data_IF_916144802710
#
_entry.id   IF_916144802710
#
_cell.length_a   1.000
_cell.length_b   1.000
_cell.length_c   1.000
_cell.angle_alpha   90.00
_cell.angle_beta   90.00
_cell.angle_gamma   90.00
#
_symmetry.space_group_name_H-M   'P 1'
#
loop_
_entity.id
_entity.type
_entity.pdbx_description
1 polymer ?
#
# COMPACT_ATOMS: atom_id res chain seq x y z
N UNK A 1 -18.38 -22.43 -5.95
CA UNK A 1 -18.19 -22.24 -7.31
C UNK A 1 -17.43 -20.50 -7.68
N UNK A 2 -16.15 -20.78 -8.56
CA UNK A 2 -15.47 -18.95 -8.56
C UNK A 2 -16.45 -18.80 -9.46
N UNK A 3 -16.81 -17.50 -9.47
CA UNK A 3 -17.33 -16.68 -10.47
C UNK A 3 -15.99 -16.28 -11.02
N UNK A 4 -15.98 -16.79 -12.25
CA UNK A 4 -14.75 -16.36 -13.35
C UNK A 4 -15.16 -14.53 -13.63
N UNK A 5 -14.23 -13.35 -13.02
CA UNK A 5 -14.37 -12.36 -13.18
C UNK A 5 -14.81 -12.05 -15.07
N UNK A 6 -15.27 -11.26 -15.18
CA UNK A 6 -15.63 -10.77 -16.75
C UNK A 6 -14.04 -9.66 -17.25
N UNK A 7 -13.71 -9.58 -18.62
CA UNK A 7 -12.53 -9.22 -18.66
C UNK A 7 -12.88 -7.66 -18.19
N UNK A 8 -13.94 -6.93 -18.58
CA UNK A 8 -14.27 -5.64 -18.22
C UNK A 8 -14.44 -5.14 -16.60
N UNK A 9 -14.67 -6.31 -15.72
CA UNK A 9 -14.04 -6.26 -14.72
C UNK A 9 -13.16 -6.14 -14.06
N UNK A 10 -12.47 -7.14 -14.54
CA UNK A 10 -10.65 -7.01 -14.06
C UNK A 10 -10.15 -5.76 -14.75
N UNK A 11 -10.33 -5.07 -15.71
CA UNK A 11 -10.10 -3.74 -16.07
C UNK A 11 -10.53 -3.52 -15.10
N UNK A 12 -11.67 -2.85 -14.54
CA UNK A 12 -11.92 -1.74 -13.80
C UNK A 12 -11.19 -2.09 -12.32
N UNK A 13 -11.18 -3.25 -11.59
CA UNK A 13 -10.22 -3.38 -10.61
C UNK A 13 -8.87 -3.00 -10.95
N UNK A 14 -8.40 -3.42 -12.17
CA UNK A 14 -6.77 -2.95 -12.22
C UNK A 14 -6.78 -1.65 -12.39
N UNK A 15 -7.20 -0.90 -12.61
CA UNK A 15 -7.57 0.66 -13.12
C UNK A 15 -8.12 1.04 -11.58
N UNK A 16 -8.91 0.92 -11.11
CA UNK A 16 -9.19 1.32 -9.62
C UNK A 16 -7.84 1.19 -8.72
N UNK A 17 -7.49 -0.18 -8.67
CA UNK A 17 -6.34 -0.32 -7.65
C UNK A 17 -5.24 0.67 -7.87
N UNK A 18 -4.88 0.99 -9.30
CA UNK A 18 -3.70 1.50 -9.53
C UNK A 18 -3.75 2.94 -9.46
N UNK A 19 -5.32 3.76 -9.56
CA UNK A 19 -5.45 4.65 -9.38
C UNK A 19 -5.43 5.48 -7.79
N UNK A 20 -5.81 4.39 -6.94
CA UNK A 20 -6.00 4.67 -5.70
C UNK A 20 -4.05 4.53 -5.11
N UNK A 21 -3.48 3.96 -5.26
CA UNK A 21 -2.27 3.86 -5.32
C UNK A 21 -1.39 5.01 -5.78
N UNK A 22 -0.77 5.67 -4.61
CA UNK A 22 0.12 6.71 -5.02
C UNK A 22 1.51 6.31 -4.72
N UNK A 23 2.61 7.01 -5.00
CA UNK A 23 3.95 7.16 -4.53
C UNK A 23 4.07 7.90 -3.52
N UNK A 24 4.82 7.39 -2.63
CA UNK A 24 5.18 8.59 -2.12
C UNK A 24 6.87 8.60 -1.78
N UNK A 25 7.26 9.45 -1.88
CA UNK A 25 9.25 9.49 -2.53
C UNK A 25 10.32 10.69 -1.55
N UNK A 26 11.15 10.46 -1.45
CA UNK A 26 12.00 11.41 -0.92
C UNK A 26 13.55 11.42 -1.84
N UNK A 27 13.86 12.73 -1.80
CA UNK A 27 15.52 13.12 -2.70
C UNK A 27 16.06 14.26 -1.94
N UNK A 28 17.11 14.10 -2.19
CA UNK A 28 18.11 15.47 -1.70
C UNK A 28 17.88 16.49 -2.22
N UNK A 29 17.52 17.21 -2.41
CA UNK A 29 17.07 18.37 -3.42
C UNK A 29 17.91 19.35 -3.63
N UNK A 30 19.27 19.24 -3.03
CA UNK A 30 20.63 19.87 -3.43
C UNK A 30 21.30 19.02 -4.44
N UNK A 31 20.81 18.13 -4.79
CA UNK A 31 21.52 17.43 -6.16
C UNK A 31 20.90 17.60 -6.81
N UNK A 32 22.06 17.82 -7.89
CA UNK A 32 21.03 17.56 -9.71
C UNK A 32 21.12 15.99 -10.00
N UNK A 33 20.10 15.96 -10.96
CA UNK A 33 19.38 14.97 -11.85
C UNK A 33 20.76 14.33 -12.92
N UNK A 34 20.61 12.99 -12.78
CA UNK A 34 19.89 12.29 -12.27
C UNK A 34 20.76 11.68 -10.75
N UNK A 35 19.68 11.50 -10.03
CA UNK A 35 19.66 11.62 -8.62
C UNK A 35 19.36 10.24 -7.78
N UNK A 36 19.65 9.86 -6.76
CA UNK A 36 18.81 8.42 -6.04
C UNK A 36 17.54 9.34 -5.27
N UNK A 37 16.66 8.80 -6.12
CA UNK A 37 15.55 8.71 -5.61
C UNK A 37 14.41 7.67 -4.49
N UNK A 38 14.57 8.06 -3.57
CA UNK A 38 14.09 7.00 -2.95
C UNK A 38 12.30 7.01 -2.66
N UNK A 39 11.89 5.78 -2.45
CA UNK A 39 10.35 6.04 -2.02
C UNK A 39 9.47 4.74 -1.84
N UNK A 40 8.49 4.57 -1.31
CA UNK A 40 7.26 3.41 -1.48
C UNK A 40 6.27 4.46 -1.79
N UNK A 41 4.77 3.32 -1.25
CA UNK A 41 3.85 3.59 -1.76
C UNK A 41 2.67 3.96 -0.72
N UNK A 42 1.56 4.77 -0.26
CA UNK A 42 0.45 4.85 0.21
C UNK A 42 -0.77 5.47 -0.52
N UNK A 43 -1.71 5.63 0.32
CA UNK A 43 -3.03 5.45 -0.62
C UNK A 43 -4.09 6.77 0.91
N UNK A 44 -5.10 7.05 0.24
CA UNK A 44 -5.96 8.07 0.89
C UNK A 44 -7.52 6.88 1.26
N UNK A 45 -7.59 7.13 2.60
CA UNK A 45 -8.76 7.15 2.79
C UNK A 45 -9.76 8.13 3.21
N UNK A 46 -11.15 8.46 2.80
CA UNK A 46 -12.12 9.15 3.14
C UNK A 46 -13.39 9.19 4.38
N UNK A 47 -13.27 9.64 5.31
CA UNK A 47 -13.97 9.78 6.13
C UNK A 47 -15.20 10.71 6.43
N UNK A 48 -16.21 10.55 7.26
CA UNK A 48 -17.06 11.82 7.32
C UNK A 48 -16.15 13.34 7.96
N UNK A 49 -14.90 12.99 8.51
CA UNK A 49 -14.40 13.99 9.00
C UNK A 49 -12.79 14.36 8.27
N UNK A 50 -13.01 13.90 7.15
CA UNK A 50 -11.79 14.47 6.41
C UNK A 50 -11.11 13.29 6.00
N UNK A 51 -9.98 13.65 5.35
CA UNK A 51 -9.11 12.52 4.82
C UNK A 51 -7.67 12.03 5.24
N UNK A 52 -7.75 10.78 5.54
CA UNK A 52 -6.06 10.27 6.09
C UNK A 52 -5.50 9.35 4.96
N UNK A 53 -4.63 10.03 4.90
CA UNK A 53 -3.18 9.19 4.21
C UNK A 53 -2.52 8.09 5.36
N UNK A 54 -2.32 6.54 4.39
CA UNK A 54 -1.96 5.53 4.99
C UNK A 54 -0.70 5.10 4.36
N UNK A 55 0.29 4.60 4.85
CA UNK A 55 1.34 3.92 5.04
C UNK A 55 1.97 3.15 5.60
N UNK A 56 3.32 2.06 5.24
CA UNK A 56 3.43 1.61 6.50
C UNK A 56 4.58 2.27 7.38
N UNK A 57 4.55 2.37 8.45
CA UNK A 57 5.65 2.42 9.68
C UNK A 57 6.80 2.72 9.35
N UNK A 58 7.04 1.74 8.36
CA UNK A 58 8.49 1.42 8.49
C UNK A 58 9.27 2.27 7.04
N UNK A 59 8.13 2.98 6.21
CA UNK A 59 8.40 3.97 5.53
C UNK A 59 9.17 5.16 5.82
N UNK A 60 7.69 5.56 7.12
CA UNK A 60 8.23 6.68 7.95
C UNK A 60 9.53 6.79 8.40
N UNK A 61 9.72 5.71 9.18
CA UNK A 61 11.21 5.18 9.51
C UNK A 61 12.61 5.61 8.39
N UNK A 62 12.54 5.07 7.69
CA UNK A 62 13.25 5.08 6.44
C UNK A 62 13.05 7.08 6.15
N UNK A 63 12.25 7.20 5.94
CA UNK A 63 12.21 8.66 5.82
C UNK A 63 13.19 9.44 6.26
N UNK A 64 12.73 9.44 8.15
CA UNK A 64 13.02 10.12 9.31
C UNK A 64 14.94 9.99 9.19
N UNK A 65 15.31 8.97 8.81
CA UNK A 65 16.21 8.52 8.99
C UNK A 65 17.25 8.98 7.92
N UNK A 66 16.66 8.69 6.73
CA UNK A 66 17.13 9.76 5.66
C UNK A 66 17.67 11.42 5.86
N UNK A 67 16.39 12.12 5.96
CA UNK A 67 16.17 12.81 6.85
C UNK A 67 16.83 13.65 7.88
N UNK A 68 17.12 12.47 8.74
CA UNK A 68 17.86 12.60 10.02
C UNK A 68 19.71 13.17 9.35
N UNK A 69 20.18 11.83 8.62
CA UNK A 69 21.52 12.33 7.94
C UNK A 69 21.65 13.12 6.68
N UNK A 70 20.72 13.49 6.28
CA UNK A 70 21.06 14.90 5.00
C UNK A 70 19.49 16.08 4.98
N UNK A 71 19.80 17.11 5.71
CA UNK A 71 18.47 17.73 6.20
C UNK A 71 17.66 18.26 5.09
N UNK A 72 18.78 18.37 3.71
CA UNK A 72 18.28 18.69 2.36
C UNK A 72 17.37 17.88 1.93
N UNK A 73 16.95 16.44 2.41
CA UNK A 73 16.09 15.54 2.02
C UNK A 73 14.52 16.52 1.81
N UNK A 74 14.11 16.23 0.73
CA UNK A 74 12.38 16.78 0.68
C UNK A 74 11.47 15.47 0.78
N UNK A 75 10.98 15.26 0.78
CA UNK A 75 9.33 14.37 0.38
C UNK A 75 8.25 15.04 -0.26
N UNK A 76 7.71 14.06 -1.23
CA UNK A 76 6.71 14.39 -2.15
C UNK A 76 5.91 13.05 -2.24
N UNK A 77 4.63 13.51 -2.45
CA UNK A 77 3.79 12.54 -2.81
C UNK A 77 2.63 12.60 -4.21
N UNK A 78 3.40 12.08 -5.08
CA UNK A 78 3.38 11.97 -6.55
C UNK A 78 3.79 13.23 -6.97
N UNK A 79 2.94 14.72 -7.45
CA UNK A 79 3.31 15.92 -7.69
C UNK A 79 3.25 16.55 -6.78
N UNK A 80 3.26 16.74 -5.31
CA UNK A 80 3.06 17.65 -4.61
C UNK A 80 3.94 17.44 -3.65
N UNK A 81 5.10 18.66 -3.39
CA UNK A 81 5.93 18.66 -1.68
C UNK A 81 5.21 18.51 -0.80
N UNK A 82 5.50 17.61 0.26
CA UNK A 82 4.57 17.38 1.26
C UNK A 82 5.42 17.05 2.81
N UNK A 83 5.03 18.13 3.53
CA UNK A 83 5.48 18.14 5.18
C UNK A 83 5.04 17.17 5.69
N UNK A 84 5.81 15.72 5.58
CA UNK A 84 5.27 14.59 5.96
C UNK A 84 5.55 14.64 7.66
N UNK A 85 6.32 15.23 8.57
CA UNK A 85 6.67 15.71 9.83
C UNK A 85 5.33 16.40 10.48
N UNK A 86 5.03 17.43 9.56
CA UNK A 86 3.76 18.52 10.33
C UNK A 86 2.81 17.77 9.63
N UNK A 87 2.49 16.36 9.19
CA UNK A 87 1.45 15.70 8.47
C UNK A 87 1.11 14.91 9.51
N UNK A 88 1.99 14.09 10.22
CA UNK A 88 1.80 12.80 10.63
C UNK A 88 0.88 13.07 12.12
N UNK A 89 -0.17 11.73 12.04
CA UNK A 89 -1.06 11.62 12.76
C UNK A 89 -0.76 10.74 14.13
N UNK A 90 -0.46 9.90 13.47
CA UNK A 90 -0.19 8.03 14.66
C UNK A 90 0.57 7.23 13.79
N UNK A 91 1.45 6.53 14.57
CA UNK A 91 2.60 5.40 14.29
C UNK A 91 2.54 4.58 14.81
N UNK A 92 2.80 3.09 14.14
CA UNK A 92 2.57 1.95 15.97
C UNK A 92 3.89 1.06 14.74
N UNK A 93 4.68 1.01 15.47
CA UNK A 93 5.83 -0.40 14.82
C UNK A 93 5.19 -1.46 14.69
N UNK A 94 4.58 -1.94 15.66
CA UNK A 94 3.96 -3.25 16.01
C UNK A 94 2.95 -3.90 14.93
N UNK A 95 1.72 -2.56 14.62
CA UNK A 95 1.12 -2.44 13.09
C UNK A 95 1.69 -2.44 12.26
N UNK A 96 3.44 -1.56 11.94
CA UNK A 96 3.59 -1.59 10.74
C UNK A 96 2.57 -0.49 9.72
N UNK A 97 1.88 0.20 10.65
CA UNK A 97 1.27 1.68 10.18
C UNK A 97 1.12 2.70 10.21
N UNK A 98 1.75 3.68 9.52
CA UNK A 98 1.46 5.22 10.25
C UNK A 98 0.55 6.03 8.98
N UNK A 99 -0.17 6.53 9.56
CA UNK A 99 -1.58 7.98 9.44
C UNK A 99 -1.09 8.87 9.09
N UNK A 100 -1.33 9.95 8.35
CA UNK A 100 -1.07 11.52 8.18
C UNK A 100 -2.41 11.98 7.27
N UNK A 101 -1.89 13.39 8.03
CA UNK A 101 -2.99 14.19 7.54
C UNK A 101 -3.18 14.66 6.30
N UNK A 102 -4.35 14.88 5.29
CA UNK A 102 -4.10 15.79 4.08
C UNK A 102 -5.42 16.08 3.71
N UNK A 103 -5.41 17.98 3.69
CA UNK A 103 -6.62 18.63 3.69
C UNK A 103 -6.78 18.52 2.19
N UNK A 104 -7.98 19.05 1.65
CA UNK A 104 -8.91 18.35 0.27
C UNK A 104 -7.87 19.65 -0.66
N UNK A 105 -6.79 20.75 -0.44
CA UNK A 105 -5.87 21.25 -0.96
C UNK A 105 -5.08 20.39 -1.59
N UNK A 106 -4.12 19.43 -0.42
CA UNK A 106 -3.02 19.07 -0.54
C UNK A 106 -3.60 18.08 -1.93
N UNK A 107 -4.84 16.94 -1.26
CA UNK A 107 -5.35 16.14 -2.38
C UNK A 107 -5.16 15.99 -3.85
N UNK A 108 -5.72 17.59 -4.06
CA UNK A 108 -5.93 18.33 -5.46
C UNK A 108 -4.57 18.33 -5.76
N UNK A 109 -3.66 18.77 -5.53
CA UNK A 109 -2.40 19.11 -5.67
C UNK A 109 -1.24 17.61 -5.69
N UNK A 110 -1.90 16.51 -5.50
CA UNK A 110 -1.54 15.04 -5.42
C UNK A 110 -2.01 14.76 -6.40
N UNK A 111 -3.17 15.12 -7.15
CA UNK A 111 -4.26 14.25 -8.36
C UNK A 111 -4.30 12.66 -7.73
N UNK A 112 -4.61 13.04 -6.22
CA UNK A 112 -5.01 11.56 -5.64
C UNK A 112 -6.27 10.85 -5.31
N UNK A 113 -6.90 9.74 -6.21
CA UNK A 113 -8.24 9.30 -5.72
C UNK A 113 -8.52 8.43 -4.23
N UNK A 114 -9.48 8.76 -3.16
CA UNK A 114 -9.70 8.62 -2.20
C UNK A 114 -10.50 7.67 -2.51
N UNK A 115 -10.49 6.28 -1.23
CA UNK A 115 -11.46 5.07 -1.09
C UNK A 115 -12.51 6.25 -0.19
N UNK A 116 -13.93 5.99 -0.24
CA UNK A 116 -14.81 6.32 0.43
C UNK A 116 -14.96 5.65 1.63
N UNK A 117 -14.58 5.74 2.54
CA UNK A 117 -14.92 5.02 4.06
C UNK A 117 -16.18 5.67 4.63
N UNK A 118 -16.88 6.67 4.26
CA UNK A 118 -18.07 7.21 5.14
C UNK A 118 -19.02 6.71 5.52
N UNK A 119 -19.43 5.27 4.71
CA UNK A 119 -20.76 4.44 5.11
C UNK A 119 -20.62 3.00 5.51
N UNK A 120 -19.20 2.52 5.79
CA UNK A 120 -18.85 1.13 5.80
C UNK A 120 -17.54 1.07 6.65
N UNK A 121 -17.12 1.04 7.87
CA UNK A 121 -15.81 1.03 8.47
C UNK A 121 -16.20 0.51 10.12
N UNK A 122 -15.32 -0.49 10.53
CA UNK A 122 -14.00 -0.98 9.85
C UNK A 122 -14.56 -1.65 8.59
N UNK A 123 -13.23 -2.06 7.70
CA UNK A 123 -13.28 -2.68 6.44
C UNK A 123 -13.63 -4.23 6.96
N UNK A 124 -14.36 -4.98 6.11
CA UNK A 124 -14.57 -6.55 6.56
C UNK A 124 -13.29 -7.10 6.73
N UNK A 125 -13.29 -8.38 7.55
CA UNK A 125 -12.23 -8.99 7.32
C UNK A 125 -12.11 -10.05 6.16
N UNK A 126 -10.99 -10.29 5.44
CA UNK A 126 -10.77 -10.67 4.07
C UNK A 126 -11.33 -11.98 4.10
N UNK A 127 -11.98 -13.23 3.28
CA UNK A 127 -11.81 -13.83 3.11
C UNK A 127 -10.65 -15.05 2.29
N UNK A 128 -10.43 -15.86 2.89
CA UNK A 128 -9.68 -17.32 2.22
C UNK A 128 -9.83 -17.73 1.01
N UNK A 129 -8.83 -17.56 -0.55
CA UNK A 129 -9.19 -17.98 -1.18
C UNK A 129 -10.12 -16.91 -2.20
N UNK A 130 -10.35 -15.55 -1.98
CA UNK A 130 -11.12 -14.91 -2.51
C UNK A 130 -9.85 -14.06 -3.03
N UNK A 131 -10.18 -13.42 -4.42
CA UNK A 131 -8.79 -12.42 -4.93
C UNK A 131 -8.71 -11.05 -4.21
N UNK A 132 -7.97 -10.61 -4.09
CA UNK A 132 -7.52 -9.15 -3.65
C UNK A 132 -6.31 -8.31 -4.41
N UNK A 133 -7.56 -7.28 -4.79
CA UNK A 133 -6.36 -6.18 -5.97
C UNK A 133 -5.33 -5.76 -4.66
N UNK A 134 -3.98 -5.61 -5.42
CA UNK A 134 -3.01 -4.84 -4.41
C UNK A 134 -1.87 -4.29 -5.88
N UNK A 135 -1.38 -3.37 -5.49
CA UNK A 135 -0.42 -1.97 -6.05
C UNK A 135 0.72 -1.40 -5.00
N UNK A 136 1.63 -1.27 -5.73
CA UNK A 136 2.71 -0.53 -5.20
C UNK A 136 3.49 0.31 -6.54
N UNK A 137 4.87 0.77 -6.29
CA UNK A 137 5.69 1.53 -6.54
C UNK A 137 7.19 0.55 -6.29
N UNK A 138 7.40 -0.28 -7.29
CA UNK A 138 8.73 -1.07 -7.06
C UNK A 138 9.85 -0.55 -6.96
N UNK A 139 11.53 -0.45 -6.29
CA UNK A 139 12.00 0.67 -6.66
C UNK A 139 13.20 0.07 -7.70
N UNK A 140 12.79 -1.50 -8.54
CA UNK A 140 13.38 -1.69 -9.28
C UNK A 140 13.06 -1.29 -10.96
N UNK A 141 12.37 -1.18 -10.82
CA UNK A 141 11.39 -0.78 -12.14
C UNK A 141 11.05 1.07 -12.40
N UNK A 142 11.73 1.92 -11.06
CA UNK A 142 11.97 3.72 -11.43
C UNK A 142 13.00 3.68 -12.10
N UNK A 143 12.45 4.47 -12.83
CA UNK A 143 13.54 5.76 -14.07
C UNK A 143 13.79 7.22 -13.20
N UNK A 144 14.59 7.16 -13.29
CA UNK A 144 15.16 8.73 -13.20
C UNK A 144 16.18 9.08 -14.23
N UNK A 145 14.87 10.35 -14.95
CA UNK A 145 15.61 10.90 -16.09
C UNK A 145 16.20 12.09 -15.55
N UNK A 146 17.26 12.05 -16.46
CA UNK A 146 18.23 13.46 -16.71
C UNK A 146 17.41 14.51 -16.74
N UNK A 147 16.35 14.64 -17.17
CA UNK A 147 15.52 15.90 -17.46
C UNK A 147 14.62 16.42 -15.83
N UNK A 148 15.23 16.12 -14.86
CA UNK A 148 14.38 16.46 -13.49
C UNK A 148 13.49 15.79 -13.42
N UNK A 149 13.25 14.78 -14.12
CA UNK A 149 12.18 13.94 -14.00
C UNK A 149 12.42 12.35 -13.26
N UNK A 150 11.31 11.52 -12.34
CA UNK A 150 11.51 10.52 -12.15
C UNK A 150 10.00 9.08 -12.83
N UNK A 151 10.24 8.78 -13.05
CA UNK A 151 8.91 7.22 -13.35
C UNK A 151 8.64 6.54 -12.66
N UNK A 152 7.33 6.68 -11.79
CA UNK A 152 6.92 5.58 -11.00
C UNK A 152 6.48 4.36 -11.55
N UNK A 153 6.94 3.42 -12.09
CA UNK A 153 6.23 2.52 -12.66
C UNK A 153 5.50 1.53 -11.40
N UNK A 154 4.12 1.60 -11.95
CA UNK A 154 3.71 0.38 -10.72
C UNK A 154 3.23 -1.11 -11.21
N UNK A 155 3.41 -1.48 -9.55
CA UNK A 155 2.96 -3.40 -9.76
C UNK A 155 1.99 -2.64 -9.28
N UNK A 156 1.21 -4.25 -9.95
CA UNK A 156 -0.44 -4.23 -9.26
C UNK A 156 -0.67 -6.04 -9.50
N UNK A 157 -1.16 -6.63 -8.81
CA UNK A 157 -2.01 -8.10 -9.00
C UNK A 157 -2.91 -8.09 -8.37
N UNK A 158 -3.92 -9.31 -8.82
CA UNK A 158 -4.95 -9.83 -8.30
C UNK A 158 -4.72 -11.39 -7.57
N UNK A 159 -3.65 -11.59 -6.55
CA UNK A 159 -3.35 -12.59 -6.11
C UNK A 159 -4.94 -13.26 -4.93
N UNK A 160 -4.94 -14.30 -5.05
CA UNK A 160 -5.51 -14.86 -3.67
C UNK A 160 -5.23 -14.97 -2.63
N UNK A 161 -6.69 -14.56 -1.29
CA UNK A 161 -5.78 -14.45 -0.07
C UNK A 161 -5.60 -15.79 0.26
N UNK A 162 -4.24 -16.09 0.76
CA UNK A 162 -3.70 -17.73 1.52
C UNK A 162 -4.03 -17.92 2.72
N UNK A 163 -3.62 -16.58 3.14
CA UNK A 163 -4.56 -16.77 5.22
C UNK A 163 -4.36 -15.03 5.89
N UNK A 164 -5.34 -15.15 6.61
CA UNK A 164 -5.45 -14.09 7.35
C UNK A 164 -5.90 -14.57 8.86
N UNK A 165 -4.83 -13.41 9.44
CA UNK A 165 -5.35 -13.56 10.63
C UNK A 165 -5.94 -12.21 10.96
N UNK A 166 -5.96 -11.84 12.93
CA UNK A 166 -6.77 -10.49 13.36
C UNK A 166 -5.46 -9.46 12.99
N UNK A 167 -4.39 -9.42 12.33
CA UNK A 167 -3.29 -8.74 11.88
C UNK A 167 -2.97 -8.75 10.35
N UNK A 168 -2.80 -9.87 10.34
CA UNK A 168 -1.79 -9.90 8.65
C UNK A 168 -3.57 -10.80 7.70
N UNK A 169 -2.65 -10.12 6.56
CA UNK A 169 -3.31 -11.01 5.26
C UNK A 169 -1.97 -11.60 4.08
N UNK A 170 -1.91 -12.74 3.59
CA UNK A 170 -1.08 -13.50 3.25
C UNK A 170 -1.87 -13.56 1.79
N UNK A 171 -0.92 -13.60 0.95
CA UNK A 171 -0.98 -13.62 -0.35
C UNK A 171 0.09 -14.71 -0.94
N UNK A 172 -0.21 -15.35 -2.04
CA UNK A 172 0.93 -16.52 -2.63
C UNK A 172 0.90 -15.87 -4.58
N UNK A 173 1.68 -15.28 -4.46
CA UNK A 173 1.48 -15.41 -6.20
C UNK A 173 2.43 -16.71 -6.86
N UNK A 174 1.86 -17.47 -7.64
CA UNK A 174 1.97 -18.38 -8.49
C UNK A 174 1.81 -18.06 -9.75
N UNK A 175 3.30 -17.86 -11.07
CA UNK A 175 2.81 -17.87 -11.86
C UNK A 175 1.93 -18.93 -12.80
N UNK A 176 2.64 -20.12 -12.24
CA UNK A 176 1.33 -21.15 -12.99
C UNK A 176 -0.02 -20.81 -13.09
N UNK A 177 -0.47 -20.52 -11.98
CA UNK A 177 -1.86 -20.35 -11.15
C UNK A 177 -2.72 -18.87 -11.60
N UNK A 178 -2.04 -17.92 -11.30
CA UNK A 178 -2.21 -16.24 -11.31
C UNK A 178 -2.09 -15.88 -12.52
N UNK A 179 -2.86 -15.05 -13.19
CA UNK A 179 -3.23 -14.21 -14.40
C UNK A 179 -2.70 -12.80 -14.40
N UNK A 180 -1.86 -11.89 -15.53
CA UNK A 180 -1.57 -10.54 -15.30
C UNK A 180 -2.88 -9.73 -15.03
N UNK A 181 -2.60 -8.67 -13.73
CA UNK A 181 -3.74 -8.08 -13.87
C UNK A 181 -3.52 -6.97 -14.98
N UNK A 182 -2.33 -6.19 -16.05
CA UNK A 182 -2.09 -5.59 -16.78
C UNK A 182 -0.61 -5.60 -17.00
N UNK A 183 -0.28 -5.73 -18.54
CA UNK A 183 1.01 -6.38 -19.20
C UNK A 183 1.66 -7.86 -18.59
N UNK A 184 2.70 -7.61 -18.97
CA UNK A 184 3.54 -9.26 -18.54
C UNK A 184 3.44 -8.97 -16.76
N UNK A 185 3.40 -10.74 -16.55
CA UNK A 185 3.87 -11.27 -15.06
C UNK A 185 4.97 -10.83 -14.85
N UNK A 186 5.33 -10.38 -13.23
CA UNK A 186 6.44 -10.63 -12.79
C UNK A 186 7.31 -11.92 -13.14
N UNK A 187 8.45 -12.38 -13.26
CA UNK A 187 9.08 -13.44 -12.71
C UNK A 187 8.90 -13.59 -11.05
N UNK A 188 8.97 -15.18 -10.63
CA UNK A 188 9.59 -15.18 -9.54
C UNK A 188 10.38 -14.17 -8.99
N UNK A 189 10.86 -14.06 -7.19
CA UNK A 189 11.38 -13.38 -6.79
C UNK A 189 11.79 -11.87 -7.06
N UNK A 190 10.95 -11.15 -7.63
CA UNK A 190 10.75 -10.03 -8.63
C UNK A 190 10.14 -8.97 -7.12
N UNK A 191 11.85 -8.14 -7.26
CA UNK A 191 12.02 -7.52 -5.75
C UNK A 191 10.88 -6.38 -5.77
N UNK A 192 9.72 -6.36 -4.16
CA UNK A 192 8.98 -5.41 -4.38
C UNK A 192 9.10 -4.11 -3.42
N UNK A 193 10.59 -4.05 -3.00
CA UNK A 193 10.94 -3.04 -2.20
C UNK A 193 10.66 -1.83 -3.26
N UNK A 194 9.64 -1.18 -2.27
CA UNK A 194 8.68 0.37 -2.50
C UNK A 194 7.66 -0.13 -2.76
N UNK A 195 7.16 -1.23 -2.71
CA UNK A 195 5.56 -1.34 -2.76
C UNK A 195 5.10 -1.13 -0.97
N UNK A 196 5.79 -1.33 -0.33
CA UNK A 196 5.19 -0.96 1.02
C UNK A 196 4.37 0.18 1.02
N UNK A 197 3.54 0.19 1.99
CA UNK A 197 2.08 1.33 2.43
C UNK A 197 1.06 1.13 1.05
N UNK A 198 1.30 0.46 0.12
CA UNK A 198 0.57 0.32 -1.29
C UNK A 198 -0.54 -0.48 -0.79
N UNK A 199 -1.94 0.11 -1.39
CA UNK A 199 -3.03 -0.58 -0.81
C UNK A 199 -3.25 -2.19 -1.09
N UNK A 200 -4.24 -3.06 -0.13
CA UNK A 200 -5.14 -4.08 -0.65
C UNK A 200 -6.62 -3.92 -0.65
N UNK A 201 -6.95 -3.81 -1.38
CA UNK A 201 -8.57 -3.69 -1.73
C UNK A 201 -9.43 -5.54 -2.07
N UNK A 202 -10.16 -5.43 -1.38
CA UNK A 202 -11.55 -6.43 -1.42
C UNK A 202 -12.24 -5.87 -2.46
N UNK A 203 -12.98 -6.47 -3.25
CA UNK A 203 -14.35 -5.93 -3.86
C UNK A 203 -15.26 -6.70 -4.09
N UNK A 204 -16.56 -6.49 -3.83
CA UNK A 204 -17.58 -7.31 -4.13
C UNK A 204 -18.93 -6.59 -4.90
N UNK A 205 -20.17 -7.01 -5.31
CA UNK A 205 -20.83 -6.48 -5.15
C UNK A 205 -22.51 -6.75 -4.47
N UNK A 206 -22.94 -6.29 -4.27
CA UNK A 206 -24.24 -6.11 -3.31
C UNK A 206 -25.48 -5.28 -4.14
N UNK A 207 -26.44 -6.07 -4.06
CA UNK A 207 -27.39 -5.29 -5.15
C UNK A 207 -27.13 -4.50 -6.41
N UNK A 208 -26.13 -5.47 -7.76
CA UNK A 208 -25.76 -4.56 -8.65
C UNK A 208 -25.01 -3.23 -8.40
N UNK A 209 -24.46 -3.56 -7.28
CA UNK A 209 -22.94 -2.10 -7.20
C UNK A 209 -21.88 -2.70 -6.54
N UNK A 210 -20.83 -2.70 -7.59
CA UNK A 210 -19.51 -2.82 -7.30
C UNK A 210 -19.18 -2.01 -5.74
N UNK A 211 -18.54 -2.10 -4.88
CA UNK A 211 -17.57 -1.71 -4.15
C UNK A 211 -16.88 -2.38 -3.71
N UNK A 212 -15.79 -1.51 -3.34
CA UNK A 212 -13.93 -0.99 -2.75
C UNK A 212 -14.31 -1.34 -1.33
N UNK A 213 -13.27 -2.27 -0.73
CA UNK A 213 -13.09 -2.16 0.63
C UNK A 213 -11.42 -2.51 0.77
N UNK A 214 -10.81 -1.07 1.30
CA UNK A 214 -9.63 -1.45 1.49
C UNK A 214 -9.67 -2.34 3.05
N UNK A 215 -8.80 -3.20 2.72
CA UNK A 215 -8.64 -4.10 3.78
C UNK A 215 -7.22 -4.10 4.39
N UNK A 216 -6.27 -3.94 3.74
CA UNK A 216 -5.27 -3.74 4.18
C UNK A 216 -4.04 -2.93 3.62
N UNK A 217 -2.68 -3.20 4.04
CA UNK A 217 -1.58 -2.22 3.32
C UNK A 217 -0.31 -3.23 3.24
N UNK A 218 0.13 -2.92 1.69
CA UNK A 218 1.48 -4.04 1.75
C UNK A 218 2.47 -3.53 2.82
N UNK A 219 2.77 -4.33 3.51
CA UNK A 219 4.12 -4.98 4.19
C UNK A 219 5.64 -5.44 4.18
N UNK A 220 5.31 -6.78 2.93
CA UNK A 220 6.11 -7.24 2.65
C UNK A 220 6.17 -7.77 1.01
N UNK A 221 7.51 -8.07 0.45
CA UNK A 221 7.18 -9.34 -0.42
C UNK A 221 8.40 -9.85 -0.75
N UNK A 222 8.25 -10.77 -1.86
CA UNK A 222 9.63 -10.99 -2.30
C UNK A 222 10.62 -10.03 -2.71
N UNK A 223 12.21 -10.64 -1.83
CA UNK A 223 13.16 -9.44 -2.69
C UNK A 223 14.24 -10.75 -3.27
N UNK A 224 13.77 -11.65 -3.51
CA UNK A 224 15.14 -12.92 -4.63
C UNK A 224 14.03 -14.11 -4.78
N UNK A 225 14.46 -15.13 -5.10
CA UNK A 225 14.14 -16.35 -5.44
C UNK A 225 14.09 -17.42 -4.48
N UNK A 226 12.84 -17.84 -4.06
CA UNK A 226 12.57 -18.69 -3.19
C UNK A 226 13.50 -20.02 -3.29
N UNK A 227 13.91 -20.69 -2.08
CA UNK A 227 14.33 -22.20 -2.68
C UNK A 227 13.57 -23.34 -1.97
N UNK A 228 13.70 -24.43 -2.70
CA UNK A 228 12.64 -25.70 -2.20
C UNK A 228 11.39 -25.50 -2.50
N UNK A 229 9.85 -25.99 -1.48
CA UNK A 229 8.78 -25.96 -2.17
C UNK A 229 8.39 -24.60 -2.47
N UNK A 230 9.30 -23.24 -1.55
CA UNK A 230 8.92 -22.17 -2.02
C UNK A 230 9.44 -21.14 -3.28
N UNK A 231 9.98 -22.47 -4.14
CA UNK A 231 10.61 -21.89 -5.27
C UNK A 231 9.71 -21.72 -6.82
N UNK A 232 8.51 -22.30 -6.31
CA UNK A 232 7.38 -22.05 -7.37
C UNK A 232 6.49 -20.71 -7.20
N UNK A 233 6.35 -19.97 -5.97
CA UNK A 233 5.55 -19.23 -5.70
C UNK A 233 6.29 -17.84 -4.91
N UNK A 234 5.55 -16.47 -4.92
CA UNK A 234 5.89 -15.67 -4.02
C UNK A 234 5.07 -15.57 -2.47
N UNK A 235 5.55 -15.02 -1.93
CA UNK A 235 4.95 -14.45 -0.57
C UNK A 235 4.29 -13.18 -0.65
N UNK A 236 3.71 -12.46 -0.21
CA UNK A 236 3.34 -11.20 -0.48
C UNK A 236 2.44 -11.00 0.91
N UNK A 237 3.11 -10.32 2.28
CA UNK A 237 2.42 -9.99 2.93
C UNK A 237 2.08 -8.58 2.96
N UNK A 238 0.63 -8.60 3.31
CA UNK A 238 -0.07 -7.40 4.19
C UNK A 238 -0.57 -7.17 5.51
N UNK A 239 -0.58 -6.07 6.19
CA UNK A 239 -1.18 -5.44 7.61
C UNK A 239 -2.86 -5.35 7.60
N UNK A 240 -3.62 -5.70 8.37
CA UNK A 240 -5.00 -5.24 8.27
C UNK A 240 -4.81 -3.55 8.95
N UNK A 241 -5.85 -3.02 8.25
CA UNK A 241 -5.74 -1.63 8.66
C UNK A 241 -7.06 -1.12 8.85
N UNK A 242 -7.65 -2.54 9.57
CA UNK A 242 -9.27 -2.14 10.82
C UNK A 242 -8.86 -1.68 12.02
N UNK A 243 -7.78 -1.55 12.38
CA UNK A 243 -7.48 -0.95 13.39
C UNK A 243 -7.07 0.38 13.41
N UNK A 244 -7.51 1.48 11.76
CA UNK A 244 -7.22 2.61 12.20
C UNK A 244 -9.12 3.19 12.56
N UNK A 245 -9.12 4.76 13.15
CA UNK A 245 -9.74 5.05 13.48
C UNK A 245 -10.33 6.54 12.11
N UNK A 246 -11.16 6.45 12.25
CA UNK A 246 -11.81 7.76 11.13
C UNK A 246 -11.19 8.97 11.48
N UNK A 247 -10.60 9.28 12.56
CA UNK A 247 -9.74 10.96 12.92
C UNK A 247 -7.99 10.26 12.53
N UNK A 248 -8.10 9.21 12.11
CA UNK A 248 -6.81 8.84 11.53
C UNK A 248 -5.91 7.85 12.88
N UNK A 249 -6.36 8.11 13.83
CA UNK A 249 -5.64 7.57 15.02
C UNK A 249 -5.18 5.92 15.07
N UNK A 250 -4.46 5.19 15.61
CA UNK A 250 -4.50 3.90 15.55
C UNK A 250 -4.48 3.31 16.91
N UNK A 251 -5.67 1.99 17.17
CA UNK A 251 -6.58 1.43 17.85
C UNK A 251 -5.00 0.59 18.55
N UNK A 252 -4.39 0.59 19.23
CA UNK A 252 -3.48 -0.21 19.64
C UNK A 252 -4.44 -1.17 19.96
N UNK A 253 -3.85 -2.89 20.25
CA UNK A 253 -4.17 -3.92 21.26
C UNK A 253 -3.74 -3.75 22.50
N UNK A 254 -4.68 -3.33 23.23
CA UNK A 254 -4.49 -3.19 24.96
C UNK A 254 -3.82 -4.51 25.31
N UNK A 255 -2.24 -4.13 26.00
CA UNK A 255 -1.59 -5.78 26.54
C UNK A 255 -2.42 -6.00 27.33
N UNK A 256 -3.05 -7.57 26.54
CA UNK A 256 -3.57 -8.62 27.42
C UNK A 256 -3.06 -8.37 28.44
N UNK A 257 -3.16 -8.27 29.69
CA UNK A 257 -2.97 -8.58 30.92
C UNK A 257 -2.77 -10.23 31.40
N UNK A 258 -2.54 -10.73 30.97
CA UNK A 258 -2.56 -12.64 30.81
C UNK A 258 -1.73 -13.09 32.27
N UNK A 259 -1.08 -11.65 33.30
CA UNK A 259 -0.59 -12.35 34.25
C UNK A 259 -1.99 -12.18 35.23
N UNK A 260 -2.25 -13.33 36.37
CA UNK A 260 -3.02 -12.71 37.54
C UNK A 260 -1.92 -12.35 38.12
N UNK A 261 -2.21 -11.05 38.85
CA UNK A 261 -1.77 -10.50 39.75
C UNK A 261 -2.02 -11.47 41.08
N UNK A 262 -0.38 -11.92 41.49
CA UNK A 262 -0.01 -12.51 42.78
C UNK A 262 0.04 -11.82 43.74
#
# INVERSE_FOLDING_TARGET
MQTVLGPELLNEISLFTLRVCTPIYWHDRELAFPKEVQGASCFFLRFKGGVVGITADHVIEAWSAARARTPSIVCQVRFASFDLDSALIDRDKTLDIATFSVSEGELRAIDAVTIDCSGSWPPPVPERMRAASLAGFPKIIRIVHRDQSAEFNAFGALPAVEDVTDSEIIFTYDPARDGPMHGKMPPLGFNLSGCSGGPVLMHGERNGLHRWFPVGLITGGPRGKGTGESGSFDIIRARRIHCVNPDGTLRRASPSGWLPSL
#
